data_IF_060337085031
#
_entry.id   IF_060337085031
#
_cell.length_a   1.000
_cell.length_b   1.000
_cell.length_c   1.000
_cell.angle_alpha   90.00
_cell.angle_beta   90.00
_cell.angle_gamma   90.00
#
_symmetry.space_group_name_H-M   'P 1'
#
loop_
_entity.id
_entity.type
_entity.pdbx_description
1 polymer ?
#
# COMPACT_ATOMS: atom_id res chain seq x y z
N UNK A 1 -0.67 -14.62 23.04
CA UNK A 1 0.09 -13.12 22.80
C UNK A 1 1.36 -13.89 23.14
N UNK A 2 2.30 -13.52 22.40
CA UNK A 2 3.85 -13.74 23.25
C UNK A 2 4.63 -13.19 24.55
N UNK A 3 5.15 -13.11 24.94
CA UNK A 3 5.34 -12.95 26.25
C UNK A 3 6.06 -11.65 26.18
N UNK A 4 6.82 -11.60 25.34
CA UNK A 4 7.45 -10.42 25.12
C UNK A 4 6.76 -9.42 24.38
N UNK A 5 5.52 -9.26 23.87
CA UNK A 5 4.33 -8.26 23.54
C UNK A 5 3.96 -8.13 24.52
N UNK A 6 3.35 -8.94 25.57
CA UNK A 6 2.55 -8.75 26.72
C UNK A 6 3.64 -7.51 27.55
N UNK A 7 4.40 -8.23 27.76
CA UNK A 7 5.66 -7.23 28.92
C UNK A 7 6.42 -6.03 28.32
N UNK A 8 6.03 -6.13 26.78
CA UNK A 8 6.70 -4.64 26.32
C UNK A 8 5.31 -3.21 26.42
N UNK A 9 3.77 -4.13 25.94
CA UNK A 9 2.60 -3.36 26.27
C UNK A 9 2.41 -2.87 27.91
N UNK A 10 3.12 -3.94 28.99
CA UNK A 10 2.96 -3.42 30.37
C UNK A 10 3.88 -2.06 30.41
N UNK A 11 4.85 -2.09 29.95
CA UNK A 11 6.04 -1.04 29.98
C UNK A 11 5.52 0.18 29.26
N UNK A 12 4.93 0.28 28.29
CA UNK A 12 3.88 1.06 27.77
C UNK A 12 4.51 1.15 26.23
N UNK A 13 5.28 0.21 25.83
CA UNK A 13 6.06 0.41 24.37
C UNK A 13 4.95 0.49 23.36
N UNK A 14 5.05 1.54 22.74
CA UNK A 14 4.12 1.65 20.92
C UNK A 14 4.99 1.72 20.03
N UNK A 15 6.26 1.39 19.61
CA UNK A 15 6.76 1.51 18.54
C UNK A 15 7.52 0.28 18.28
N UNK A 16 7.79 -0.56 17.41
CA UNK A 16 8.47 -1.52 17.28
C UNK A 16 9.65 -1.55 17.74
N UNK A 17 10.48 -0.75 17.40
CA UNK A 17 12.04 -0.55 18.24
C UNK A 17 12.09 -0.38 19.38
N UNK A 18 10.72 -0.40 20.51
CA UNK A 18 11.39 -0.45 21.79
C UNK A 18 10.95 -2.07 22.43
N UNK A 19 10.31 -2.79 21.41
CA UNK A 19 10.27 -4.04 21.62
C UNK A 19 11.57 -5.09 21.24
N UNK A 20 11.73 -6.02 21.90
CA UNK A 20 12.94 -6.90 21.48
C UNK A 20 12.91 -7.28 20.60
N UNK A 21 14.26 -7.26 19.43
CA UNK A 21 14.32 -8.23 18.30
C UNK A 21 13.83 -9.37 17.80
N UNK A 22 13.59 -10.74 19.12
CA UNK A 22 13.00 -11.92 19.53
C UNK A 22 11.90 -11.29 18.61
N UNK A 23 10.93 -10.61 18.80
CA UNK A 23 9.71 -10.30 18.64
C UNK A 23 9.86 -10.54 17.29
N UNK A 24 8.15 -11.70 16.55
CA UNK A 24 8.65 -12.11 15.05
C UNK A 24 7.63 -10.67 14.43
N UNK A 25 8.69 -10.35 13.04
CA UNK A 25 7.69 -9.43 12.49
C UNK A 25 6.22 -9.95 11.84
N UNK A 26 5.88 -10.85 11.88
CA UNK A 26 4.68 -11.74 11.46
C UNK A 26 3.55 -11.56 12.41
N UNK A 27 4.30 -11.37 13.85
CA UNK A 27 3.39 -11.14 15.12
C UNK A 27 2.93 -9.81 15.21
N UNK A 28 4.37 -8.42 15.35
CA UNK A 28 4.07 -7.03 14.90
C UNK A 28 2.63 -6.87 13.81
N UNK A 29 2.82 -6.98 12.79
CA UNK A 29 1.98 -6.90 11.73
C UNK A 29 0.56 -7.35 12.02
N UNK A 30 0.23 -8.04 12.79
CA UNK A 30 -1.02 -8.50 13.19
C UNK A 30 -1.71 -7.85 14.39
N UNK A 31 -0.42 -6.79 15.10
CA UNK A 31 -1.37 -6.45 16.18
C UNK A 31 -0.91 -4.70 16.16
N UNK A 32 0.14 -3.88 15.22
CA UNK A 32 0.13 -2.78 15.09
C UNK A 32 -1.38 -2.03 14.20
N UNK A 33 -0.71 -0.80 14.01
CA UNK A 33 -2.44 -0.27 13.93
C UNK A 33 -1.37 0.12 12.68
N UNK A 34 -1.92 -0.56 11.64
CA UNK A 34 -1.02 0.00 10.13
C UNK A 34 -2.45 1.08 9.11
N UNK A 35 -3.42 1.30 9.92
CA UNK A 35 -4.04 2.44 9.31
C UNK A 35 -5.12 3.05 10.41
N UNK A 36 -4.89 4.30 10.31
CA UNK A 36 -5.57 4.59 11.35
C UNK A 36 -6.74 5.36 10.52
N UNK A 37 -7.82 5.15 11.33
CA UNK A 37 -9.45 5.73 10.79
C UNK A 37 -10.10 6.13 12.57
N UNK A 38 -10.56 7.32 11.68
CA UNK A 38 -11.44 7.94 13.18
C UNK A 38 -13.09 7.03 13.30
N UNK A 39 -13.14 6.60 12.02
CA UNK A 39 -14.56 5.76 12.31
C UNK A 39 -14.39 4.13 12.63
N UNK A 40 -12.98 3.74 12.76
CA UNK A 40 -12.84 2.54 13.07
C UNK A 40 -12.52 2.02 14.46
N UNK A 41 -12.10 3.69 15.08
CA UNK A 41 -11.25 3.46 16.68
C UNK A 41 -12.44 4.13 17.52
N UNK A 42 -13.64 4.20 17.54
CA UNK A 42 -14.39 4.87 18.10
C UNK A 42 -14.97 4.04 19.58
N UNK A 43 -14.66 2.78 19.41
CA UNK A 43 -15.27 2.05 20.25
C UNK A 43 -13.88 2.92 21.90
N UNK A 44 -12.54 2.38 21.46
CA UNK A 44 -11.29 3.00 22.29
C UNK A 44 -11.44 4.37 22.61
N UNK A 45 -11.80 4.98 21.93
CA UNK A 45 -11.37 6.81 22.33
C UNK A 45 -11.03 6.92 23.60
N UNK A 46 -11.46 7.18 24.42
CA UNK A 46 -11.02 7.75 26.22
C UNK A 46 -10.07 6.82 26.16
N UNK A 47 -9.70 5.70 26.03
CA UNK A 47 -8.76 5.14 26.50
C UNK A 47 -6.95 4.73 25.47
N UNK A 48 -7.38 5.10 24.28
CA UNK A 48 -6.18 4.93 22.87
C UNK A 48 -5.71 6.71 23.15
N UNK A 49 -4.30 6.28 23.55
CA UNK A 49 -3.25 7.24 23.51
C UNK A 49 -2.66 8.14 22.12
N UNK A 50 -2.72 6.68 20.99
CA UNK A 50 -2.47 6.90 20.04
C UNK A 50 -3.24 7.49 19.38
N UNK A 51 -5.32 7.55 19.74
CA UNK A 51 -5.81 8.06 19.05
C UNK A 51 -6.05 9.27 19.57
N UNK A 52 -5.41 9.82 20.67
CA UNK A 52 -5.56 11.15 21.18
C UNK A 52 -4.41 11.68 20.49
N UNK A 53 -3.43 11.35 20.11
CA UNK A 53 -2.32 12.08 19.65
C UNK A 53 -2.76 12.69 18.22
N UNK A 54 -3.29 11.45 17.39
CA UNK A 54 -3.68 11.17 16.00
C UNK A 54 -4.66 12.75 16.18
N UNK A 55 -5.53 12.87 16.96
CA UNK A 55 -7.24 13.83 17.12
C UNK A 55 -6.71 15.39 17.24
N UNK A 56 -5.46 15.25 18.03
CA UNK A 56 -4.60 16.24 19.15
C UNK A 56 -4.01 17.02 17.25
N UNK A 57 -2.98 16.32 16.17
CA UNK A 57 -2.60 16.90 15.59
C UNK A 57 -3.53 17.20 14.31
N UNK A 58 -4.43 16.52 14.49
CA UNK A 58 -5.40 16.77 13.45
C UNK A 58 -6.46 18.75 13.62
N UNK A 59 -6.31 18.71 15.13
CA UNK A 59 -7.54 19.46 15.57
C UNK A 59 -6.73 20.65 15.84
N UNK A 60 -5.38 20.67 15.66
CA UNK A 60 -4.09 21.62 16.45
C UNK A 60 -4.86 23.03 15.88
N UNK A 61 -4.32 24.13 15.96
CA UNK A 61 -4.23 25.57 15.97
C UNK A 61 -2.69 26.26 16.42
N UNK A 62 -1.63 25.27 16.78
CA UNK A 62 -0.35 25.23 17.11
C UNK A 62 1.09 24.81 16.30
N UNK A 63 1.34 24.77 16.46
CA UNK A 63 3.26 24.26 16.18
C UNK A 63 2.69 23.22 15.79
N UNK A 64 3.14 22.49 14.67
CA UNK A 64 3.38 20.91 14.23
C UNK A 64 4.99 20.80 13.96
N UNK A 65 5.68 20.08 14.70
CA UNK A 65 6.95 19.56 14.42
C UNK A 65 6.37 18.33 13.96
N UNK A 66 7.14 17.90 12.55
CA UNK A 66 7.15 16.66 11.80
C UNK A 66 8.41 16.28 11.08
N UNK A 67 8.84 15.14 10.73
CA UNK A 67 9.60 14.86 9.93
C UNK A 67 8.97 14.98 8.25
N UNK A 68 9.81 15.15 6.98
CA UNK A 68 9.81 15.24 5.75
C UNK A 68 8.80 14.05 5.43
N UNK A 69 8.95 12.80 6.12
CA UNK A 69 8.11 11.63 5.83
C UNK A 69 6.79 11.59 5.77
N UNK A 70 6.12 12.03 7.16
CA UNK A 70 5.42 12.23 7.75
C UNK A 70 4.60 13.25 7.02
N UNK A 71 5.28 14.57 6.62
CA UNK A 71 4.71 15.19 6.17
C UNK A 71 4.33 15.27 4.44
N UNK A 72 5.08 14.47 3.60
CA UNK A 72 4.39 13.75 2.26
C UNK A 72 3.35 12.49 2.21
N UNK A 73 3.26 12.19 3.70
CA UNK A 73 2.52 11.17 3.77
C UNK A 73 1.16 12.27 3.97
N UNK A 74 0.75 13.10 4.92
CA UNK A 74 -0.29 13.45 4.85
C UNK A 74 -0.23 14.24 3.59
N UNK A 75 0.35 14.92 2.60
CA UNK A 75 -0.27 15.74 1.46
C UNK A 75 -0.21 14.71 0.73
N UNK A 76 0.07 13.33 0.74
CA UNK A 76 -0.48 12.07 -0.06
C UNK A 76 -2.09 12.22 0.13
N UNK A 77 -2.44 11.79 1.71
CA UNK A 77 -3.75 11.52 2.13
C UNK A 77 -4.33 12.68 1.55
N UNK A 78 -4.26 13.75 1.39
CA UNK A 78 -4.77 15.07 1.26
C UNK A 78 -4.86 14.90 -0.11
N UNK A 79 -4.22 14.83 -1.55
CA UNK A 79 -4.14 14.08 -2.50
C UNK A 79 -5.33 13.69 -3.39
N UNK A 80 -5.67 12.15 -2.24
CA UNK A 80 -6.48 11.24 -2.33
C UNK A 80 -7.70 11.98 -1.88
N UNK A 81 -7.99 12.89 -0.96
CA UNK A 81 -9.25 13.23 -0.82
C UNK A 81 -9.78 12.47 0.66
N UNK A 82 -8.68 12.43 1.11
CA UNK A 82 -8.68 11.68 2.62
C UNK A 82 -7.96 12.86 3.36
N UNK A 83 -8.48 12.61 4.85
CA UNK A 83 -8.36 13.30 6.29
C UNK A 83 -7.09 12.86 6.24
N UNK A 84 -6.59 14.45 6.42
CA UNK A 84 -4.74 14.40 5.93
C UNK A 84 -4.22 14.14 8.05
N UNK A 85 -2.88 13.90 7.65
CA UNK A 85 -2.67 13.56 9.37
C UNK A 85 -2.72 14.71 10.36
N UNK A 86 -2.65 15.88 9.78
CA UNK A 86 -2.32 16.60 10.54
C UNK A 86 -3.42 17.79 10.25
N UNK A 87 -4.04 19.00 10.93
CA UNK A 87 -4.62 20.22 10.41
C UNK A 87 -4.11 20.76 8.85
N UNK A 88 -5.24 20.44 7.89
CA UNK A 88 -5.41 21.38 6.31
C UNK A 88 -4.77 22.64 6.17
N UNK A 89 -5.12 23.56 6.99
CA UNK A 89 -5.27 24.79 7.52
C UNK A 89 -3.83 25.33 8.43
N UNK A 90 -2.89 24.81 7.40
CA UNK A 90 -1.46 25.87 7.46
C UNK A 90 -1.30 27.23 7.16
N UNK A 91 -1.06 27.74 7.84
CA UNK A 91 -0.60 29.12 7.57
C UNK A 91 0.78 29.86 7.26
N UNK A 92 1.53 28.90 7.74
CA UNK A 92 3.00 28.93 7.19
C UNK A 92 3.68 27.59 7.31
N UNK A 93 4.26 27.00 6.15
CA UNK A 93 4.81 25.41 6.36
C UNK A 93 6.38 26.06 6.10
N UNK A 94 7.30 25.84 7.39
CA UNK A 94 8.55 26.04 6.86
C UNK A 94 9.20 24.45 6.84
N UNK A 95 10.07 24.45 5.68
CA UNK A 95 10.77 23.04 5.46
C UNK A 95 12.32 23.23 5.42
N UNK A 96 12.76 22.42 6.57
CA UNK A 96 14.61 22.34 6.68
C UNK A 96 15.02 21.03 5.82
N UNK A 97 16.17 21.30 5.29
CA UNK A 97 16.61 20.72 4.54
C UNK A 97 16.15 20.79 2.94
N UNK A 98 15.10 21.30 2.49
CA UNK A 98 14.32 21.51 1.44
C UNK A 98 14.88 20.72 -0.14
N UNK A 99 16.06 20.69 0.00
CA UNK A 99 16.68 20.44 -1.25
C UNK A 99 16.56 18.32 -0.97
N UNK A 100 16.03 17.75 0.06
CA UNK A 100 15.93 16.16 -0.17
C UNK A 100 14.47 15.81 0.05
N UNK A 101 13.60 17.08 -0.05
CA UNK A 101 11.83 16.71 -0.19
C UNK A 101 11.48 16.46 -1.53
N UNK A 102 12.00 16.78 -2.42
CA UNK A 102 11.81 16.39 -4.02
C UNK A 102 12.11 14.34 -3.67
N UNK A 103 12.65 14.56 -3.86
CA UNK A 103 13.45 12.47 -3.35
C UNK A 103 12.41 12.35 -2.52
N UNK A 104 11.67 12.73 -1.36
CA UNK A 104 11.18 12.08 -0.50
C UNK A 104 9.68 11.77 -1.23
N UNK A 105 9.27 12.83 -1.74
CA UNK A 105 8.02 13.14 -2.33
C UNK A 105 8.11 12.30 -3.59
N UNK A 106 9.02 12.01 -4.10
CA UNK A 106 9.07 11.06 -5.40
C UNK A 106 8.95 9.72 -5.01
N UNK A 107 9.73 9.33 -3.42
CA UNK A 107 9.43 8.04 -3.22
C UNK A 107 8.73 7.74 -2.38
N UNK A 108 8.02 8.94 -1.74
CA UNK A 108 6.37 8.52 -0.88
C UNK A 108 5.29 8.26 -1.94
N UNK A 109 5.37 8.84 -3.60
CA UNK A 109 4.73 8.42 -4.75
C UNK A 109 4.98 7.29 -5.23
N UNK A 110 6.09 6.76 -5.52
CA UNK A 110 6.59 5.59 -5.92
C UNK A 110 5.73 4.20 -5.18
N UNK A 111 4.84 3.55 -6.20
CA UNK A 111 4.43 2.49 -5.61
C UNK A 111 5.35 1.17 -6.26
N UNK A 112 5.42 0.27 -5.49
CA UNK A 112 5.75 -0.98 -6.10
C UNK A 112 4.49 -1.99 -5.21
N UNK A 113 4.33 -3.04 -6.71
CA UNK A 113 3.68 -4.09 -6.54
C UNK A 113 4.51 -5.73 -7.12
N UNK A 114 4.11 -6.58 -6.15
CA UNK A 114 4.64 -7.54 -6.31
C UNK A 114 3.47 -9.05 -6.80
N UNK A 115 3.88 -9.73 -7.55
CA UNK A 115 2.49 -11.13 -7.27
C UNK A 115 2.21 -11.83 -5.70
N UNK A 116 3.37 -12.00 -5.16
CA UNK A 116 3.27 -12.48 -3.62
C UNK A 116 2.16 -11.12 -3.30
N UNK A 117 2.67 -10.02 -2.96
CA UNK A 117 2.10 -8.89 -2.01
C UNK A 117 0.56 -9.40 -3.02
N UNK A 118 0.29 -9.15 -4.09
CA UNK A 118 -0.83 -9.50 -4.46
C UNK A 118 -1.90 -10.31 -4.29
N UNK A 119 -1.33 -11.38 -4.43
CA UNK A 119 -1.87 -12.68 -4.03
C UNK A 119 -2.39 -12.82 -2.46
N UNK A 120 -1.54 -12.56 -1.95
CA UNK A 120 -1.60 -12.39 -0.23
C UNK A 120 -2.71 -11.49 0.46
N UNK A 121 -2.71 -10.45 -0.58
CA UNK A 121 -3.74 -9.62 -0.45
C UNK A 121 -5.59 -10.04 -0.44
N UNK A 122 -5.58 -10.47 -1.74
CA UNK A 122 -6.72 -10.66 -2.21
C UNK A 122 -7.00 -12.39 -1.38
N UNK A 123 -5.98 -13.04 -0.94
CA UNK A 123 -6.55 -13.97 0.17
C UNK A 123 -6.82 -13.74 1.53
N UNK A 124 -6.50 -12.59 2.25
CA UNK A 124 -6.38 -11.99 2.90
C UNK A 124 -8.06 -11.25 3.27
N UNK A 125 -8.08 -10.95 2.24
CA UNK A 125 -9.36 -10.32 1.74
C UNK A 125 -10.56 -11.14 1.58
N UNK A 126 -10.41 -12.01 0.80
CA UNK A 126 -11.24 -13.16 1.09
C UNK A 126 -11.91 -13.89 2.10
N UNK A 127 -10.98 -13.86 3.38
CA UNK A 127 -10.40 -14.54 4.62
C UNK A 127 -11.62 -13.58 5.49
N UNK A 128 -12.01 -12.29 4.75
CA UNK A 128 -12.72 -11.44 5.74
C UNK A 128 -14.12 -11.51 5.08
N UNK A 129 -14.28 -12.29 4.21
CA UNK A 129 -15.68 -12.80 4.25
C UNK A 129 -16.39 -14.11 4.64
N UNK A 130 -17.56 -14.23 5.09
CA UNK A 130 -18.06 -15.16 5.79
C UNK A 130 -18.11 -16.44 5.40
N UNK A 131 -17.62 -17.67 6.03
CA UNK A 131 -17.45 -18.82 5.30
C UNK A 131 -19.26 -19.19 4.65
N UNK A 132 -20.08 -18.96 4.38
CA UNK A 132 -20.86 -19.01 4.11
C UNK A 132 -21.25 -18.01 2.44
N UNK A 133 -20.83 -16.86 2.43
CA UNK A 133 -20.62 -16.35 1.40
C UNK A 133 -19.87 -16.35 0.69
N UNK A 134 -18.38 -17.00 1.01
CA UNK A 134 -17.20 -16.92 0.12
C UNK A 134 -17.59 -17.66 -1.36
N UNK A 135 -18.28 -18.43 -1.52
CA UNK A 135 -18.39 -18.92 -2.92
C UNK A 135 -19.27 -17.81 -3.62
N UNK A 136 -19.96 -16.67 -3.28
CA UNK A 136 -20.42 -16.06 -4.07
C UNK A 136 -19.39 -14.99 -4.52
N UNK A 137 -18.01 -14.86 -3.77
CA UNK A 137 -17.10 -13.82 -4.68
C UNK A 137 -15.70 -14.96 -5.10
N UNK A 138 -15.63 -16.29 -5.53
CA UNK A 138 -15.33 -17.03 -6.18
C UNK A 138 -14.42 -16.86 -6.75
N UNK A 139 -15.57 -16.41 -7.85
CA UNK A 139 -15.21 -16.73 -9.30
C UNK A 139 -14.18 -15.44 -9.74
N UNK A 140 -14.53 -14.24 -9.47
CA UNK A 140 -13.61 -12.93 -9.26
C UNK A 140 -12.64 -13.01 -8.53
N UNK A 141 -12.43 -13.43 -7.44
CA UNK A 141 -11.00 -13.92 -7.31
C UNK A 141 -10.39 -14.53 -7.52
N UNK A 142 -10.69 -15.88 -7.93
CA UNK A 142 -10.14 -16.86 -8.83
C UNK A 142 -9.48 -15.68 -10.31
N UNK A 143 -10.07 -15.44 -10.95
CA UNK A 143 -9.50 -14.63 -12.37
C UNK A 143 -8.67 -13.65 -11.71
N UNK A 144 -8.99 -13.01 -10.29
CA UNK A 144 -7.92 -11.70 -10.00
C UNK A 144 -6.80 -12.64 -9.88
N UNK A 145 -6.84 -13.36 -9.39
CA UNK A 145 -5.62 -14.51 -9.33
C UNK A 145 -4.87 -14.46 -10.55
N UNK A 146 -5.89 -15.39 -11.54
CA UNK A 146 -5.59 -15.88 -12.82
C UNK A 146 -4.67 -14.85 -13.21
N UNK A 147 -5.13 -13.95 -13.26
CA UNK A 147 -4.63 -12.51 -14.16
C UNK A 147 -3.56 -12.15 -13.97
N UNK A 148 -3.08 -11.49 -12.34
CA UNK A 148 -2.14 -11.21 -11.47
C UNK A 148 -0.62 -12.42 -12.23
N UNK A 149 -0.68 -13.53 -11.89
CA UNK A 149 -0.27 -14.72 -12.57
C UNK A 149 0.35 -14.32 -14.16
N UNK A 150 -0.60 -14.41 -14.77
CA UNK A 150 -0.32 -14.03 -16.33
C UNK A 150 0.48 -12.60 -16.27
N UNK A 151 0.15 -11.46 -16.36
CA UNK A 151 0.84 -10.54 -15.88
C UNK A 151 2.08 -10.40 -15.65
N UNK A 152 2.33 -11.12 -14.35
CA UNK A 152 4.04 -11.25 -13.56
C UNK A 152 4.82 -12.17 -14.09
N UNK A 153 4.51 -13.15 -15.30
CA UNK A 153 4.71 -14.29 -15.71
C UNK A 153 5.27 -13.15 -17.23
N UNK A 154 4.26 -12.32 -17.52
CA UNK A 154 4.88 -11.19 -19.07
C UNK A 154 6.18 -10.26 -18.53
N UNK A 155 5.80 -9.95 -17.39
CA UNK A 155 7.15 -9.08 -16.51
C UNK A 155 9.09 -10.22 -16.40
N UNK A 156 8.40 -11.18 -15.93
CA UNK A 156 9.59 -12.13 -16.41
C UNK A 156 10.07 -12.21 -17.54
N UNK A 157 9.20 -12.61 -18.72
CA UNK A 157 9.35 -12.85 -20.13
C UNK A 157 9.90 -11.54 -20.60
N UNK A 158 9.76 -10.13 -20.44
CA UNK A 158 10.44 -9.11 -20.40
C UNK A 158 11.39 -8.65 -20.42
N UNK A 159 11.88 -9.16 -18.68
CA UNK A 159 13.38 -8.99 -18.08
C UNK A 159 14.37 -10.31 -18.74
N UNK A 160 13.53 -10.98 -19.07
CA UNK A 160 14.44 -12.39 -19.70
C UNK A 160 14.69 -11.97 -21.36
N UNK A 161 13.75 -11.93 -21.48
CA UNK A 161 14.52 -10.77 -22.87
C UNK A 161 15.52 -9.85 -23.06
N UNK A 162 15.04 -9.14 -22.53
CA UNK A 162 16.18 -7.73 -22.19
C UNK A 162 17.37 -8.50 -21.51
N UNK A 163 17.76 -9.11 -21.21
CA UNK A 163 18.57 -9.87 -20.29
C UNK A 163 19.64 -10.49 -21.78
N UNK A 164 18.64 -11.16 -22.49
CA UNK A 164 19.32 -12.08 -23.73
C UNK A 164 20.09 -11.19 -24.53
N UNK A 165 19.20 -10.02 -25.44
CA UNK A 165 19.28 -9.02 -25.85
C UNK A 165 20.43 -8.13 -25.68
N UNK A 166 21.11 -7.91 -24.56
CA UNK A 166 22.12 -6.92 -24.34
C UNK A 166 22.95 -7.50 -24.67
N UNK A 167 23.56 -6.19 -24.73
CA UNK A 167 25.36 -6.07 -25.53
C UNK A 167 26.34 -6.42 -24.20
N UNK A 168 26.13 -5.56 -23.14
CA UNK A 168 26.22 -5.68 -21.83
C UNK A 168 26.14 -6.66 -21.26
N UNK A 169 26.36 -7.48 -20.09
CA UNK A 169 26.30 -8.32 -18.99
C UNK A 169 24.90 -7.57 -18.11
N UNK A 170 23.41 -8.47 -18.19
CA UNK A 170 22.63 -7.45 -17.46
C UNK A 170 21.95 -8.28 -16.19
N UNK A 171 22.39 -9.41 -16.37
CA UNK A 171 22.20 -10.67 -15.29
C UNK A 171 22.01 -9.80 -13.92
N UNK A 172 22.82 -9.09 -13.67
CA UNK A 172 22.93 -8.10 -11.94
C UNK A 172 22.50 -7.15 -12.35
N UNK A 173 21.25 -6.80 -13.29
CA UNK A 173 21.01 -5.75 -13.66
C UNK A 173 19.56 -5.44 -12.41
N UNK A 174 19.42 -4.34 -11.72
CA UNK A 174 18.01 -4.61 -10.83
C UNK A 174 16.93 -3.39 -11.50
N UNK A 175 17.17 -3.04 -12.89
CA UNK A 175 16.23 -2.40 -13.52
C UNK A 175 16.12 -2.53 -15.00
N UNK A 176 14.97 -2.55 -15.25
CA UNK A 176 14.95 -3.25 -16.72
C UNK A 176 13.29 -2.43 -17.16
N UNK A 177 13.36 -1.90 -18.32
CA UNK A 177 12.13 -1.23 -19.03
C UNK A 177 11.34 -1.78 -18.74
N UNK A 178 10.08 -1.30 -18.53
CA UNK A 178 8.71 -1.80 -18.78
C UNK A 178 7.93 -1.51 -20.30
N UNK A 179 7.60 -2.68 -21.37
CA UNK A 179 7.40 -2.58 -22.50
C UNK A 179 5.99 -2.27 -22.38
N UNK A 180 5.77 -1.34 -23.08
CA UNK A 180 4.49 -0.48 -23.25
C UNK A 180 3.44 -0.45 -24.44
N UNK A 181 3.87 -1.85 -25.33
CA UNK A 181 3.29 -2.44 -26.53
C UNK A 181 2.40 -2.47 -26.19
N UNK A 182 1.11 -2.29 -27.23
CA UNK A 182 -0.48 -2.75 -27.03
C UNK A 182 -0.99 -4.21 -25.98
N UNK A 183 0.16 -4.93 -26.96
CA UNK A 183 -0.03 -6.32 -25.69
C UNK A 183 0.38 -6.33 -23.76
N UNK A 184 1.26 -5.38 -23.94
CA UNK A 184 1.65 -5.83 -22.56
C UNK A 184 1.01 -4.70 -21.78
N UNK A 185 0.20 -3.85 -22.21
CA UNK A 185 -0.99 -2.84 -21.90
C UNK A 185 -1.88 -3.49 -21.83
N UNK A 186 -2.47 -4.69 -22.50
CA UNK A 186 -3.84 -5.23 -22.39
C UNK A 186 -3.69 -6.28 -20.94
N UNK A 187 -2.44 -6.72 -21.02
CA UNK A 187 -2.66 -7.61 -19.86
C UNK A 187 -2.21 -6.68 -18.63
N UNK A 188 -2.01 -5.70 -18.62
CA UNK A 188 -1.72 -4.85 -17.37
C UNK A 188 -3.38 -4.68 -17.10
N UNK A 189 -3.93 -4.18 -17.70
CA UNK A 189 -5.01 -3.70 -17.94
C UNK A 189 -6.43 -5.19 -17.58
N UNK A 190 -6.23 -6.17 -18.25
CA UNK A 190 -6.73 -7.29 -17.66
C UNK A 190 -6.41 -7.27 -16.08
N UNK A 191 -5.32 -7.52 -16.02
CA UNK A 191 -4.97 -7.93 -14.54
C UNK A 191 -5.83 -6.89 -13.12
N UNK A 192 -5.60 -5.22 -13.52
CA UNK A 192 -6.14 -4.43 -12.99
C UNK A 192 -7.56 -4.47 -12.90
N UNK A 193 -8.45 -4.96 -13.63
CA UNK A 193 -9.94 -4.71 -13.50
C UNK A 193 -10.26 -6.32 -13.01
N UNK A 194 -9.32 -6.95 -13.34
CA UNK A 194 -9.62 -7.85 -12.32
C UNK A 194 -9.63 -8.00 -10.61
N UNK A 195 -8.65 -7.24 -10.30
CA UNK A 195 -8.62 -6.77 -8.96
C UNK A 195 -9.34 -6.10 -8.95
N UNK A 196 -10.38 -4.99 -9.61
CA UNK A 196 -11.22 -4.32 -9.11
C UNK A 196 -12.61 -4.92 -9.10
N UNK A 197 -13.00 -5.88 -9.91
CA UNK A 197 -14.13 -6.70 -9.74
C UNK A 197 -13.69 -7.34 -8.54
N UNK A 198 -12.56 -8.27 -8.18
CA UNK A 198 -12.37 -8.95 -6.70
C UNK A 198 -12.56 -7.87 -5.90
N UNK A 199 -12.04 -6.85 -5.47
CA UNK A 199 -12.55 -6.12 -4.56
C UNK A 199 -13.83 -5.63 -4.35
N UNK A 200 -14.48 -5.30 -5.66
CA UNK A 200 -16.13 -4.98 -5.20
C UNK A 200 -16.73 -5.95 -4.38
N UNK A 201 -17.01 -7.01 -5.30
CA UNK A 201 -16.68 -8.25 -5.04
C UNK A 201 -17.14 -8.81 -3.73
N UNK A 202 -15.89 -8.28 -3.08
CA UNK A 202 -15.44 -9.05 -1.69
C UNK A 202 -16.36 -7.73 -0.53
N UNK A 203 -15.77 -6.10 -0.86
CA UNK A 203 -17.10 -5.38 -0.31
C UNK A 203 -18.53 -5.43 -0.08
N UNK A 204 -18.69 -6.13 -1.39
CA UNK A 204 -20.48 -6.62 -1.13
C UNK A 204 -20.89 -7.50 0.29
N UNK A 205 -20.06 -8.38 0.54
CA UNK A 205 -19.61 -9.66 1.44
C UNK A 205 -18.60 -9.32 2.63
N UNK A 206 -18.22 -8.68 2.80
CA UNK A 206 -17.03 -8.40 3.76
C UNK A 206 -18.17 -8.17 4.91
N UNK A 207 -18.18 -8.60 6.13
CA UNK A 207 -18.58 -8.69 6.99
C UNK A 207 -17.71 -7.63 8.17
N UNK A 208 -18.50 -6.70 8.45
CA UNK A 208 -17.80 -5.81 9.73
C UNK A 208 -18.04 -6.23 10.99
N UNK A 209 -17.33 -7.56 12.03
CA UNK A 209 -17.41 -7.59 13.41
C UNK A 209 -16.63 -7.08 14.12
N UNK A 210 -17.32 -6.08 14.83
CA UNK A 210 -17.07 -5.51 15.71
C UNK A 210 -15.67 -5.50 16.38
N UNK A 211 -15.83 -6.74 17.02
CA UNK A 211 -14.54 -8.11 17.95
C UNK A 211 -13.74 -8.05 16.96
N UNK A 212 -13.36 -7.91 15.51
CA UNK A 212 -12.44 -8.66 14.65
C UNK A 212 -11.81 -7.20 14.03
N UNK A 213 -10.58 -7.00 13.80
CA UNK A 213 -10.30 -6.08 13.05
C UNK A 213 -10.06 -6.22 11.67
N UNK A 214 -11.52 -7.10 11.42
CA UNK A 214 -10.68 -7.79 10.16
C UNK A 214 -11.07 -7.20 8.51
N UNK A 215 -11.32 -5.85 8.35
CA UNK A 215 -11.86 -5.25 6.99
C UNK A 215 -10.31 -4.49 6.41
N UNK A 216 -9.31 -4.72 7.20
CA UNK A 216 -7.76 -4.22 7.17
C UNK A 216 -7.72 -4.81 5.40
N UNK A 217 -7.74 -5.99 5.20
CA UNK A 217 -7.20 -6.43 3.93
C UNK A 217 -7.95 -6.24 2.44
N UNK A 218 -9.66 -6.16 2.81
CA UNK A 218 -10.44 -5.20 2.03
C UNK A 218 -10.56 -3.94 1.58
N UNK A 219 -10.38 -3.19 2.98
CA UNK A 219 -9.84 -1.81 2.27
C UNK A 219 -8.52 -1.29 1.76
N UNK A 220 -7.78 -2.23 1.83
CA UNK A 220 -6.29 -2.37 1.42
C UNK A 220 -6.68 -2.29 -0.10
N UNK A 221 -7.18 -3.65 -0.31
CA UNK A 221 -7.13 -4.17 -1.55
C UNK A 221 -7.94 -3.22 -2.40
N UNK A 222 -8.71 -2.36 -2.12
CA UNK A 222 -9.90 -1.23 -2.87
C UNK A 222 -8.78 -0.23 -2.57
N UNK A 223 -7.89 0.25 -1.84
CA UNK A 223 -7.80 1.14 -2.02
C UNK A 223 -6.55 1.06 -3.43
N UNK A 224 -6.00 -0.58 -3.33
CA UNK A 224 -4.97 -0.55 -4.35
C UNK A 224 -5.58 -0.59 -5.58
N UNK A 225 -6.83 -1.36 -5.78
CA UNK A 225 -7.78 -1.07 -7.13
C UNK A 225 -7.57 0.30 -7.84
N UNK A 226 -7.91 0.92 -6.42
CA UNK A 226 -8.49 2.55 -7.32
C UNK A 226 -7.13 3.01 -7.57
N UNK A 227 -5.59 2.93 -6.83
CA UNK A 227 -4.56 3.31 -7.49
C UNK A 227 -3.89 3.14 -8.64
N UNK A 228 -4.16 1.72 -8.87
CA UNK A 228 -4.00 1.03 -9.85
C UNK A 228 -4.81 1.35 -11.24
N UNK A 229 -6.27 1.54 -10.99
CA UNK A 229 -7.02 2.45 -11.78
C UNK A 229 -7.03 3.64 -12.65
N UNK A 230 -6.37 4.28 -11.63
CA UNK A 230 -5.98 5.71 -11.42
C UNK A 230 -4.54 5.77 -12.26
N UNK A 231 -3.50 4.92 -12.35
CA UNK A 231 -2.25 4.72 -13.35
C UNK A 231 -2.90 4.46 -14.50
N UNK A 232 -3.70 3.80 -14.95
CA UNK A 232 -4.10 2.49 -15.77
C UNK A 232 -4.76 3.85 -16.60
N UNK A 233 -5.84 4.76 -15.91
CA UNK A 233 -6.36 6.00 -17.09
C UNK A 233 -5.34 6.55 -17.36
N UNK A 234 -4.30 7.08 -16.55
CA UNK A 234 -3.67 8.63 -16.73
C UNK A 234 -1.94 7.85 -16.89
N UNK A 235 -1.90 6.82 -18.13
CA UNK A 235 -0.95 5.86 -18.55
C UNK A 235 0.45 6.89 -19.06
N UNK A 236 0.12 7.51 -19.37
CA UNK A 236 0.64 8.73 -20.01
C UNK A 236 1.55 9.71 -19.16
N UNK A 237 0.73 9.75 -18.05
CA UNK A 237 1.32 10.32 -16.86
C UNK A 237 2.57 10.06 -15.98
N UNK A 238 2.45 8.54 -16.21
CA UNK A 238 3.44 7.59 -15.27
C UNK A 238 4.83 7.11 -15.50
N UNK A 239 5.65 6.86 -14.83
CA UNK A 239 6.80 6.51 -15.42
C UNK A 239 6.25 4.84 -14.94
N UNK A 240 6.92 3.64 -15.87
CA UNK A 240 6.56 2.18 -14.96
C UNK A 240 8.19 1.28 -15.47
N UNK A 241 8.54 0.69 -14.75
CA UNK A 241 10.21 0.20 -14.89
C UNK A 241 10.06 -1.38 -13.72
N UNK A 242 10.13 -2.03 -14.11
CA UNK A 242 10.64 -3.32 -13.96
C UNK A 242 11.79 -3.48 -12.90
N UNK A 243 11.66 -3.81 -11.48
CA UNK A 243 12.47 -3.72 -10.47
C UNK A 243 12.53 -5.33 -10.63
N UNK A 244 14.05 -5.63 -10.58
CA UNK A 244 15.02 -6.94 -9.63
C UNK A 244 15.55 -6.81 -9.07
N UNK A 245 14.72 -7.25 -7.31
CA UNK A 245 15.81 -7.36 -6.23
C UNK A 245 15.63 -8.72 -5.78
N UNK A 246 16.42 -9.55 -6.57
CA UNK A 246 16.40 -10.95 -6.43
C UNK A 246 15.05 -12.33 -7.36
N UNK A 247 14.40 -12.86 -6.62
CA UNK A 247 13.40 -13.41 -7.25
C UNK A 247 11.95 -13.12 -6.56
N UNK A 248 11.28 -12.43 -6.99
CA UNK A 248 10.40 -12.18 -8.15
C UNK A 248 10.43 -10.88 -8.81
N UNK A 249 10.38 -10.45 -9.80
CA UNK A 249 10.04 -9.23 -10.58
C UNK A 249 8.67 -8.25 -9.84
N UNK A 250 9.22 -7.05 -9.75
CA UNK A 250 8.34 -6.63 -9.18
C UNK A 250 7.61 -4.90 -10.31
N UNK A 251 6.63 -5.44 -10.56
CA UNK A 251 6.15 -3.67 -11.18
C UNK A 251 6.39 -2.23 -9.88
N UNK A 252 7.21 -1.43 -11.07
CA UNK A 252 7.61 -0.40 -10.18
C UNK A 252 6.77 0.60 -10.89
N UNK A 253 5.76 1.89 -10.40
CA UNK A 253 5.30 2.93 -11.16
C UNK A 253 5.42 4.18 -10.52
N UNK A 254 5.65 5.67 -10.73
CA UNK A 254 5.49 6.81 -10.00
C UNK A 254 4.67 7.94 -11.12
N UNK A 255 4.10 9.00 -10.49
CA UNK A 255 3.93 9.68 -11.60
C UNK A 255 5.19 11.10 -12.14
N UNK A 256 4.97 11.31 -13.44
CA UNK A 256 5.76 12.05 -13.94
C UNK A 256 6.21 13.07 -13.28
N UNK A 257 4.82 13.73 -13.12
CA UNK A 257 5.27 15.58 -12.37
C UNK A 257 4.70 15.33 -10.85
N UNK A 258 5.65 15.56 -10.65
CA UNK A 258 5.74 15.55 -8.43
C UNK A 258 4.90 16.88 -8.10
N UNK A 259 5.08 17.58 -9.13
CA UNK A 259 4.91 18.97 -8.76
C UNK A 259 3.90 20.14 -8.23
N UNK A 260 2.98 18.98 -8.62
CA UNK A 260 1.26 19.08 -8.01
C UNK A 260 0.82 18.66 -6.61
N UNK A 261 1.56 17.84 -5.85
CA UNK A 261 1.63 17.46 -4.58
C UNK A 261 1.00 18.30 -3.61
#
# INVERSE_FOLDING_TARGET
IPQELADGVAKGFEERKQFPTSLQQNIWDKVNIQRFSMRNCGSCEKKCLYYAIRSQLRYTDGIVLCNQDFLTAHLRQVRRGLDGLINREADLIVVDEAHNLDDKVRSATTERINQGKLLGLIKSATNEVKPADRQNVYQETNDAQKEIRTFFDCLKAQVQHQINDAKQDMRYAERFFFDSSAESINILKAMVNAIKSAALSIQVYASFDYNNRSMAASDELDELSESLVEMIEELDDYLLWIERKGNPAELVYCPKNTREI
#
